data_IF_161807577720
#
_entry.id   IF_161807577720
#
_cell.length_a   1.000
_cell.length_b   1.000
_cell.length_c   1.000
_cell.angle_alpha   90.00
_cell.angle_beta   90.00
_cell.angle_gamma   90.00
#
_symmetry.space_group_name_H-M   'P 1'
#
loop_
_entity.id
_entity.type
_entity.pdbx_description
1 polymer ?
#
# COMPACT_ATOMS: atom_id res chain seq x y z
N UNK A 1 4.00 -35.95 -85.75
CA UNK A 1 3.48 -36.34 -84.53
C UNK A 1 4.73 -35.76 -83.18
N UNK A 2 5.75 -36.43 -83.75
CA UNK A 2 7.11 -36.22 -82.41
C UNK A 2 7.65 -34.82 -82.53
N UNK A 3 7.29 -34.29 -83.41
CA UNK A 3 7.88 -32.72 -83.23
C UNK A 3 6.74 -31.92 -82.10
N UNK A 4 5.40 -31.95 -82.19
CA UNK A 4 4.07 -31.29 -81.34
C UNK A 4 4.54 -31.88 -80.06
N UNK A 5 4.86 -33.32 -80.13
CA UNK A 5 5.30 -33.40 -78.52
C UNK A 5 5.94 -32.83 -77.78
N UNK A 6 7.42 -32.67 -78.76
CA UNK A 6 8.49 -31.93 -77.77
C UNK A 6 7.72 -30.41 -77.57
N UNK A 7 6.85 -29.54 -78.43
CA UNK A 7 6.37 -28.40 -78.25
C UNK A 7 5.59 -28.28 -77.20
N UNK A 8 4.70 -29.57 -76.80
CA UNK A 8 4.34 -29.46 -75.85
C UNK A 8 4.79 -29.32 -74.20
N UNK A 9 6.05 -30.26 -74.59
CA UNK A 9 6.90 -30.60 -73.09
C UNK A 9 7.75 -28.78 -73.03
N UNK A 10 7.90 -28.61 -74.12
CA UNK A 10 8.73 -27.22 -73.76
C UNK A 10 8.02 -25.83 -72.71
N UNK A 11 6.79 -26.13 -73.75
CA UNK A 11 6.01 -25.22 -72.71
C UNK A 11 5.40 -25.30 -71.27
N UNK A 12 5.10 -26.50 -71.21
CA UNK A 12 5.03 -26.99 -69.77
C UNK A 12 6.38 -26.98 -69.09
N UNK A 13 7.26 -27.06 -69.67
CA UNK A 13 9.22 -26.79 -68.65
C UNK A 13 9.18 -25.25 -68.36
N UNK A 14 8.33 -24.66 -69.41
CA UNK A 14 8.32 -23.44 -69.29
C UNK A 14 7.12 -22.85 -67.69
N UNK A 15 6.35 -23.47 -67.66
CA UNK A 15 4.94 -23.42 -66.56
C UNK A 15 5.60 -23.90 -65.23
N UNK A 16 6.46 -24.46 -64.88
CA UNK A 16 7.67 -25.06 -63.58
C UNK A 16 8.45 -23.87 -63.33
N UNK A 17 9.08 -23.09 -64.12
CA UNK A 17 9.82 -22.67 -64.21
C UNK A 17 9.60 -20.81 -62.90
N UNK A 18 8.60 -20.88 -62.26
CA UNK A 18 8.17 -20.07 -61.64
C UNK A 18 7.97 -20.50 -59.79
N UNK A 19 9.05 -20.80 -59.16
CA UNK A 19 9.14 -21.08 -58.18
C UNK A 19 9.73 -19.72 -57.58
N UNK A 20 8.59 -18.92 -56.69
CA UNK A 20 9.08 -17.62 -55.99
C UNK A 20 9.99 -18.00 -54.96
N UNK A 21 11.54 -17.43 -55.48
CA UNK A 21 11.88 -17.25 -54.24
C UNK A 21 12.35 -16.27 -54.29
N UNK A 22 11.60 -14.99 -54.59
CA UNK A 22 11.46 -13.70 -54.23
C UNK A 22 10.88 -13.79 -52.65
N UNK A 23 10.45 -14.15 -51.83
CA UNK A 23 9.48 -14.14 -50.92
C UNK A 23 10.80 -14.08 -49.78
N UNK A 24 12.52 -14.25 -49.94
CA UNK A 24 13.39 -13.88 -48.92
C UNK A 24 14.21 -12.41 -49.52
N UNK A 25 13.76 -12.04 -50.17
CA UNK A 25 14.39 -10.48 -50.26
C UNK A 25 13.86 -9.75 -50.12
N UNK A 26 14.64 -9.23 -48.50
CA UNK A 26 14.24 -8.34 -47.67
C UNK A 26 13.87 -9.17 -46.00
N UNK A 27 13.81 -10.34 -46.06
CA UNK A 27 14.15 -11.10 -44.62
C UNK A 27 14.84 -10.80 -43.96
N UNK A 28 16.41 -10.41 -44.66
CA UNK A 28 17.51 -9.83 -43.58
C UNK A 28 17.45 -8.44 -43.47
N UNK A 29 16.70 -7.78 -43.87
CA UNK A 29 16.34 -6.30 -43.73
C UNK A 29 15.36 -5.33 -43.07
N UNK A 30 14.76 -6.89 -42.17
CA UNK A 30 14.25 -6.62 -41.05
C UNK A 30 14.59 -7.60 -40.15
N UNK A 31 15.16 -6.84 -39.17
CA UNK A 31 15.33 -7.70 -37.92
C UNK A 31 14.03 -7.82 -36.81
N UNK A 32 12.81 -8.56 -37.50
CA UNK A 32 11.72 -8.94 -36.94
C UNK A 32 12.35 -9.65 -35.90
N UNK A 33 12.50 -9.74 -34.20
CA UNK A 33 12.22 -9.77 -33.20
C UNK A 33 10.99 -10.06 -33.05
N UNK A 34 10.21 -11.57 -33.86
CA UNK A 34 9.17 -12.16 -33.49
C UNK A 34 8.79 -12.30 -32.27
N UNK A 35 8.36 -11.19 -31.56
CA UNK A 35 7.54 -11.77 -30.37
C UNK A 35 6.54 -12.50 -30.17
N UNK A 36 6.71 -13.95 -30.06
CA UNK A 36 5.49 -14.48 -30.10
C UNK A 36 4.73 -14.11 -28.42
N UNK A 37 3.61 -13.15 -29.05
CA UNK A 37 2.66 -12.67 -28.11
C UNK A 37 1.42 -14.30 -27.85
N UNK A 38 1.53 -14.98 -26.51
CA UNK A 38 0.75 -15.82 -25.83
C UNK A 38 -0.08 -14.78 -25.45
N UNK A 39 -1.78 -15.04 -26.03
CA UNK A 39 -2.89 -14.29 -25.61
C UNK A 39 -3.74 -15.62 -25.08
N UNK A 40 -4.05 -15.80 -23.52
CA UNK A 40 -4.60 -16.86 -23.02
C UNK A 40 -5.88 -15.66 -22.40
N UNK A 41 -7.11 -16.36 -22.30
CA UNK A 41 -8.54 -15.95 -21.88
C UNK A 41 -9.16 -16.58 -20.79
N UNK A 42 -8.92 -15.73 -19.48
CA UNK A 42 -9.73 -16.38 -18.30
C UNK A 42 -10.39 -15.66 -18.23
N UNK A 43 -12.37 -16.29 -17.09
CA UNK A 43 -12.84 -16.15 -16.65
C UNK A 43 -12.61 -15.47 -15.53
N UNK A 44 -12.94 -14.17 -15.00
CA UNK A 44 -12.49 -13.49 -13.10
C UNK A 44 -13.97 -13.42 -13.35
N UNK A 45 -13.85 -14.09 -11.84
CA UNK A 45 -15.47 -13.74 -11.00
C UNK A 45 -15.09 -12.90 -10.04
N UNK A 46 -15.43 -11.65 -9.90
CA UNK A 46 -15.50 -10.87 -8.79
C UNK A 46 -16.70 -10.76 -8.06
N UNK A 47 -16.32 -10.78 -6.84
CA UNK A 47 -16.82 -10.73 -5.45
C UNK A 47 -16.35 -9.71 -4.45
N UNK A 48 -17.58 -8.64 -3.82
CA UNK A 48 -17.36 -8.05 -2.72
C UNK A 48 -17.64 -8.64 -1.20
N UNK A 49 -17.28 -9.04 -0.89
CA UNK A 49 -17.19 -9.30 0.70
C UNK A 49 -17.11 -7.94 1.71
N UNK A 50 -18.36 -8.01 2.91
CA UNK A 50 -17.85 -7.14 3.85
C UNK A 50 -17.64 -7.97 4.95
N UNK A 51 -16.11 -7.23 5.07
CA UNK A 51 -16.11 -7.89 6.92
C UNK A 51 -16.24 -7.13 8.06
N UNK A 52 -16.33 -7.57 8.68
CA UNK A 52 -17.28 -7.13 9.95
C UNK A 52 -15.92 -6.92 10.87
N UNK A 53 -14.45 -7.10 11.32
CA UNK A 53 -13.81 -6.93 12.28
C UNK A 53 -12.39 -7.16 10.98
N UNK A 54 -11.68 -6.23 11.48
CA UNK A 54 -10.11 -6.53 11.13
C UNK A 54 -9.45 -5.66 12.46
N UNK A 55 -8.11 -7.29 12.47
CA UNK A 55 -7.32 -7.04 13.34
C UNK A 55 -5.99 -6.02 13.03
N UNK A 56 -5.59 -5.00 14.06
CA UNK A 56 -4.91 -4.06 13.93
C UNK A 56 -4.10 -4.02 14.94
N UNK A 57 -4.03 -4.66 15.47
CA UNK A 57 -2.89 -4.67 16.41
C UNK A 57 -1.36 -5.34 15.82
N UNK A 58 -0.42 -4.31 16.56
CA UNK A 58 0.66 -4.90 15.67
C UNK A 58 1.41 -4.12 14.89
N UNK A 59 0.49 -3.29 14.23
CA UNK A 59 1.53 -2.21 13.17
C UNK A 59 2.50 -1.22 13.52
N UNK A 60 3.24 -1.62 12.60
CA UNK A 60 4.35 -0.56 12.59
C UNK A 60 4.29 0.86 12.80
N UNK A 61 2.99 1.43 12.15
CA UNK A 61 2.86 2.82 11.68
C UNK A 61 1.83 2.98 12.22
N UNK A 62 1.90 3.90 13.30
CA UNK A 62 0.50 4.94 13.68
C UNK A 62 -0.31 5.15 12.70
N UNK A 63 -1.40 5.04 12.32
CA UNK A 63 -2.54 6.13 11.34
C UNK A 63 -3.07 7.14 12.64
N UNK A 64 -3.64 8.12 12.41
CA UNK A 64 -4.44 9.34 13.40
C UNK A 64 -4.61 10.09 12.43
N UNK A 65 -5.78 10.47 12.58
CA UNK A 65 -7.18 11.17 12.14
C UNK A 65 -8.34 11.51 11.78
N UNK A 66 -8.79 12.17 10.78
CA UNK A 66 -10.79 12.14 10.52
C UNK A 66 -10.22 12.59 9.22
N UNK A 67 -10.82 11.62 8.48
CA UNK A 67 -11.44 12.28 7.31
C UNK A 67 -12.67 12.34 6.48
N UNK A 68 -13.94 12.98 5.89
CA UNK A 68 -14.68 13.01 5.62
C UNK A 68 -14.56 12.98 4.25
N UNK A 69 -15.85 11.84 3.89
CA UNK A 69 -15.55 11.95 2.41
C UNK A 69 -17.28 11.21 1.28
N UNK A 70 -17.33 12.15 0.42
CA UNK A 70 -19.36 12.47 0.08
C UNK A 70 -19.31 10.84 -0.43
N UNK A 71 -18.29 10.13 -1.04
CA UNK A 71 -18.07 8.53 -1.37
C UNK A 71 -17.75 7.22 -0.14
N UNK A 72 -17.20 7.56 0.71
CA UNK A 72 -17.10 6.63 1.37
C UNK A 72 -17.40 7.25 2.91
N UNK A 73 -18.18 8.34 3.30
CA UNK A 73 -18.46 8.26 4.75
C UNK A 73 -17.19 9.32 5.65
N UNK A 74 -17.37 9.18 6.88
CA UNK A 74 -16.53 9.66 7.55
C UNK A 74 -15.79 8.33 7.96
N UNK A 75 -14.29 8.53 8.06
CA UNK A 75 -13.16 7.65 8.64
C UNK A 75 -12.46 8.09 9.43
N UNK A 76 -12.20 7.86 10.81
CA UNK A 76 -11.46 8.28 11.56
C UNK A 76 -10.34 6.89 12.21
N UNK A 77 -9.54 7.25 12.43
CA UNK A 77 -8.04 6.57 13.09
C UNK A 77 -7.55 7.35 14.48
N UNK A 78 -8.15 6.48 15.27
CA UNK A 78 -7.16 6.32 16.71
C UNK A 78 -5.68 5.53 16.90
N UNK A 79 -5.39 5.76 17.80
CA UNK A 79 -3.71 4.72 18.15
C UNK A 79 -3.84 4.75 19.42
N UNK A 80 -4.17 3.66 19.98
CA UNK A 80 -3.57 3.26 21.39
C UNK A 80 -2.17 2.46 21.62
N UNK A 81 -1.66 3.30 22.61
CA UNK A 81 -0.70 2.69 22.85
C UNK A 81 0.34 2.36 24.34
N UNK A 82 0.39 1.27 24.86
CA UNK A 82 1.61 1.32 26.66
C UNK A 82 2.70 1.37 26.12
N UNK A 83 3.26 2.16 27.28
CA UNK A 83 4.31 2.57 27.20
C UNK A 83 5.21 1.85 28.90
N UNK A 84 6.18 1.13 28.63
CA UNK A 84 6.72 0.50 29.22
C UNK A 84 8.16 1.33 29.83
N UNK A 85 8.70 1.29 31.05
CA UNK A 85 10.05 1.65 31.54
C UNK A 85 10.89 0.98 31.54
N UNK A 86 11.51 -0.26 30.42
CA UNK A 86 11.83 -1.81 30.71
C UNK A 86 13.13 -1.51 31.35
N UNK A 87 14.16 -0.15 31.18
CA UNK A 87 15.41 -0.07 31.63
C UNK A 87 15.55 0.62 32.52
N UNK A 88 14.95 1.20 33.36
CA UNK A 88 14.88 1.92 34.25
C UNK A 88 14.19 1.58 36.05
N UNK A 89 15.17 0.84 37.10
CA UNK A 89 14.90 0.21 37.79
C UNK A 89 14.97 1.46 39.15
N UNK A 90 14.48 1.82 39.67
CA UNK A 90 14.52 2.91 40.89
C UNK A 90 15.11 2.37 41.83
N UNK A 91 16.40 2.87 42.17
CA UNK A 91 17.17 2.68 43.56
C UNK A 91 16.01 3.20 45.19
N UNK A 92 15.74 2.28 45.53
CA UNK A 92 15.16 3.11 46.72
C UNK A 92 15.40 3.83 47.80
N UNK A 93 16.95 3.89 47.45
CA UNK A 93 17.73 4.55 48.71
C UNK A 93 17.78 6.12 48.05
N UNK A 94 17.39 6.60 46.99
CA UNK A 94 16.88 8.10 46.44
C UNK A 94 15.62 8.22 45.96
N UNK A 95 15.34 9.69 46.41
CA UNK A 95 13.91 10.20 45.89
C UNK A 95 14.41 10.61 44.52
N UNK A 96 13.17 10.06 43.59
CA UNK A 96 13.21 10.36 42.33
C UNK A 96 12.28 11.17 42.15
N UNK A 97 12.10 12.80 40.97
CA UNK A 97 11.54 13.64 40.82
C UNK A 97 10.85 13.92 39.01
N UNK A 98 9.76 13.59 38.84
CA UNK A 98 9.96 13.42 37.60
C UNK A 98 9.95 15.37 37.46
N UNK A 99 11.27 15.10 36.41
CA UNK A 99 11.33 16.38 35.54
C UNK A 99 10.25 16.94 34.35
N UNK A 100 10.40 15.70 33.37
CA UNK A 100 9.68 15.80 32.44
C UNK A 100 8.99 14.76 31.71
N UNK A 101 8.56 14.81 30.83
CA UNK A 101 7.73 13.52 29.77
C UNK A 101 7.78 14.29 28.68
N UNK A 102 8.36 13.11 27.64
CA UNK A 102 8.49 13.68 25.89
C UNK A 102 7.94 12.98 25.13
N UNK A 103 7.20 12.77 24.52
CA UNK A 103 6.07 12.05 23.40
C UNK A 103 7.13 12.85 21.79
N UNK A 104 7.69 11.49 21.26
CA UNK A 104 8.16 12.54 20.06
C UNK A 104 7.30 11.56 19.05
N UNK A 105 6.75 12.37 18.00
CA UNK A 105 6.24 11.32 16.82
C UNK A 105 6.77 12.33 15.45
N UNK A 106 6.91 10.98 14.51
CA UNK A 106 7.92 11.47 13.71
C UNK A 106 6.70 10.99 12.23
N UNK A 107 6.24 12.14 11.64
CA UNK A 107 5.50 11.77 10.68
C UNK A 107 6.15 10.67 9.23
N UNK A 108 5.71 9.72 9.14
CA UNK A 108 6.01 9.29 7.88
C UNK A 108 6.33 9.37 6.17
N UNK A 109 5.50 10.47 6.14
CA UNK A 109 5.39 11.34 4.71
C UNK A 109 4.07 10.54 4.10
N UNK A 110 3.72 9.79 4.44
CA UNK A 110 2.16 9.31 3.95
C UNK A 110 0.95 9.83 4.90
N UNK A 111 0.16 10.24 4.22
CA UNK A 111 -0.68 10.99 4.31
C UNK A 111 -2.03 11.38 2.97
N UNK A 112 -3.25 11.39 3.83
CA UNK A 112 -4.92 10.72 2.90
C UNK A 112 -5.46 12.44 3.41
N UNK A 113 -5.77 12.86 2.10
CA UNK A 113 -6.82 14.57 2.45
C UNK A 113 -5.46 15.65 2.18
N UNK A 114 -6.39 16.73 3.26
CA UNK A 114 -5.71 18.38 2.89
C UNK A 114 -4.96 18.39 4.05
N UNK A 115 -3.45 18.56 3.22
CA UNK A 115 -2.15 18.72 4.33
C UNK A 115 -2.35 20.33 4.82
N UNK A 116 -2.84 21.00 4.07
CA UNK A 116 -2.73 22.39 4.49
C UNK A 116 -3.86 22.83 5.47
N UNK A 117 -4.76 22.43 5.46
CA UNK A 117 -5.63 22.46 6.64
C UNK A 117 -5.14 21.81 8.37
N UNK A 118 -5.61 22.68 9.52
CA UNK A 118 -4.48 22.55 10.39
C UNK A 118 -4.97 21.58 10.88
N UNK A 119 -4.34 20.61 11.55
CA UNK A 119 -4.56 19.34 12.54
C UNK A 119 -4.32 19.75 13.64
N UNK A 120 -5.02 18.54 14.35
CA UNK A 120 -5.35 19.08 16.41
C UNK A 120 -5.09 17.54 16.33
N UNK A 121 -4.12 17.56 17.43
CA UNK A 121 -4.28 16.12 17.84
C UNK A 121 -4.18 16.28 19.24
N UNK A 122 -4.93 15.22 19.93
CA UNK A 122 -5.03 15.22 21.62
C UNK A 122 -4.83 14.02 22.11
N UNK A 123 -4.12 14.05 23.12
CA UNK A 123 -3.59 12.79 23.85
C UNK A 123 -4.22 12.66 25.38
N UNK A 124 -4.86 10.92 25.22
CA UNK A 124 -6.15 11.04 26.48
C UNK A 124 -5.33 9.54 27.27
N UNK A 125 -5.21 9.72 28.44
CA UNK A 125 -4.59 8.66 29.29
C UNK A 125 -5.71 7.79 29.27
N UNK A 126 -5.71 6.39 28.89
CA UNK A 126 -6.74 5.08 29.23
C UNK A 126 -7.19 4.60 30.74
N UNK A 127 -7.78 4.84 31.01
CA UNK A 127 -9.21 4.59 32.11
C UNK A 127 -8.20 3.47 32.40
N UNK A 128 -7.88 2.41 31.81
CA UNK A 128 -7.91 0.74 31.87
C UNK A 128 -6.22 0.58 31.27
N UNK A 129 -5.32 -0.23 31.86
CA UNK A 129 -4.17 -0.85 31.04
C UNK A 129 -4.67 -1.86 29.59
N UNK A 130 -4.22 -1.77 28.76
CA UNK A 130 -3.86 -2.57 27.86
C UNK A 130 -4.36 -3.87 27.97
N UNK A 131 -4.94 -4.79 28.46
CA UNK A 131 -4.92 -6.72 28.94
C UNK A 131 -5.42 -6.66 27.59
N UNK A 132 -4.37 -7.90 27.25
CA UNK A 132 -4.85 -8.79 26.24
C UNK A 132 -4.43 -10.27 26.10
N UNK A 133 -5.33 -11.00 26.78
CA UNK A 133 -5.48 -12.36 26.89
C UNK A 133 -4.72 -12.98 25.38
N UNK A 134 -4.16 -14.00 25.82
CA UNK A 134 -3.32 -14.65 24.47
C UNK A 134 -4.09 -14.72 23.18
N UNK A 135 -5.47 -14.70 23.30
CA UNK A 135 -6.54 -15.31 22.07
C UNK A 135 -6.92 -14.08 21.54
N UNK A 136 -6.83 -12.85 22.36
CA UNK A 136 -7.96 -11.51 22.33
C UNK A 136 -6.68 -10.36 21.26
N UNK A 137 -7.51 -10.22 20.54
CA UNK A 137 -7.07 -9.14 19.34
C UNK A 137 -7.75 -7.65 19.11
N UNK A 138 -6.79 -6.71 18.63
CA UNK A 138 -7.64 -5.28 19.26
C UNK A 138 -7.94 -5.46 17.71
N UNK A 139 -9.43 -4.42 17.50
CA UNK A 139 -10.05 -4.69 15.73
C UNK A 139 -9.76 -3.14 15.59
N UNK A 140 -10.45 -3.19 14.34
CA UNK A 140 -10.55 -1.99 13.98
C UNK A 140 -12.09 -1.39 14.40
N UNK A 141 -13.10 -1.75 15.07
CA UNK A 141 -13.91 -1.61 16.07
C UNK A 141 -13.67 -1.25 17.41
N UNK A 142 -12.93 -1.95 18.13
CA UNK A 142 -12.74 -1.18 19.19
C UNK A 142 -12.26 -0.28 19.39
N UNK A 143 -12.83 0.06 21.01
CA UNK A 143 -13.03 1.72 21.49
C UNK A 143 -12.57 1.38 22.95
N UNK A 144 -11.19 1.45 23.23
CA UNK A 144 -11.00 2.03 24.45
C UNK A 144 -11.53 2.94 25.44
N UNK A 145 -12.07 2.67 26.69
CA UNK A 145 -12.20 3.88 27.70
C UNK A 145 -11.05 5.16 27.87
N UNK A 146 -11.11 6.45 28.19
CA UNK A 146 -10.23 6.98 28.13
C UNK A 146 -10.95 8.20 28.99
N UNK A 147 -10.38 9.00 29.93
CA UNK A 147 -10.26 10.43 30.78
C UNK A 147 -10.65 10.84 30.03
N UNK A 148 -12.06 11.67 30.49
CA UNK A 148 -12.42 12.92 29.68
C UNK A 148 -11.88 13.89 29.55
N UNK A 149 -10.25 14.42 30.13
CA UNK A 149 -9.97 15.70 29.85
C UNK A 149 -8.48 15.05 29.35
N UNK A 150 -7.61 15.68 28.14
CA UNK A 150 -6.67 15.11 27.52
C UNK A 150 -5.50 15.71 28.24
N UNK A 151 -4.72 14.78 28.14
CA UNK A 151 -3.48 15.15 29.06
C UNK A 151 -2.51 16.33 28.25
N UNK A 152 -2.88 16.23 26.66
CA UNK A 152 -2.54 17.03 26.38
C UNK A 152 -2.81 17.50 25.04
N UNK A 153 -3.17 18.31 24.02
CA UNK A 153 -3.32 18.67 22.78
C UNK A 153 -2.66 19.73 22.07
N UNK A 154 -2.23 19.40 21.28
CA UNK A 154 -1.25 20.03 20.02
C UNK A 154 -2.24 20.80 18.54
N UNK A 155 -1.66 21.77 17.81
CA UNK A 155 -2.57 21.59 16.84
C UNK A 155 -1.04 21.98 15.80
N UNK A 156 -1.54 21.92 14.43
CA UNK A 156 -0.14 21.78 13.46
C UNK A 156 -0.63 21.76 12.24
N UNK A 157 0.00 22.60 10.95
CA UNK A 157 0.05 22.30 9.58
C UNK A 157 1.27 21.24 9.13
N UNK A 158 0.52 20.28 8.39
CA UNK A 158 1.52 19.74 7.78
C UNK A 158 2.25 20.41 6.50
N UNK A 159 3.73 20.63 7.40
CA UNK A 159 4.28 21.39 6.19
C UNK A 159 5.72 20.54 6.19
N UNK A 160 5.30 19.58 4.81
CA UNK A 160 6.83 18.29 4.42
C UNK A 160 7.01 17.72 5.65
N UNK A 161 8.03 17.65 5.89
CA UNK A 161 8.68 16.63 7.01
C UNK A 161 9.17 17.85 8.45
N UNK A 162 8.15 17.68 8.49
CA UNK A 162 7.89 18.24 10.26
C UNK A 162 8.01 17.44 11.20
N UNK A 163 9.44 17.05 12.14
CA UNK A 163 8.71 16.65 13.06
C UNK A 163 8.23 17.25 14.37
N UNK A 164 7.55 16.87 15.00
CA UNK A 164 6.76 17.53 16.13
C UNK A 164 7.58 17.11 17.40
N UNK A 165 8.14 18.38 17.87
CA UNK A 165 8.58 17.50 19.41
C UNK A 165 8.69 18.67 20.23
N UNK A 166 7.06 18.55 21.06
CA UNK A 166 6.91 18.91 22.31
C UNK A 166 7.35 18.71 23.39
N UNK A 167 7.37 19.38 24.51
CA UNK A 167 7.81 19.11 26.04
C UNK A 167 6.63 19.34 27.13
N UNK A 168 5.84 18.66 27.79
CA UNK A 168 5.29 18.07 28.97
C UNK A 168 5.88 18.60 30.31
#
# INVERSE_FOLDING_TARGET
MKKSLYSLFAVLAILCACQDENSQLGKSLVESSFYNVYVDTCSVDISTILLDSIETRGDSICQLGHYRSSSWGDVSATYYAEYSTSDFTPNTDHTYTLDSLVLQMIPSGHFWGDTLTQQRISIYRLKNPIVLDNDEDLYNSTVLPTEDAPLFSFTFTQIGRASCRERV
#
